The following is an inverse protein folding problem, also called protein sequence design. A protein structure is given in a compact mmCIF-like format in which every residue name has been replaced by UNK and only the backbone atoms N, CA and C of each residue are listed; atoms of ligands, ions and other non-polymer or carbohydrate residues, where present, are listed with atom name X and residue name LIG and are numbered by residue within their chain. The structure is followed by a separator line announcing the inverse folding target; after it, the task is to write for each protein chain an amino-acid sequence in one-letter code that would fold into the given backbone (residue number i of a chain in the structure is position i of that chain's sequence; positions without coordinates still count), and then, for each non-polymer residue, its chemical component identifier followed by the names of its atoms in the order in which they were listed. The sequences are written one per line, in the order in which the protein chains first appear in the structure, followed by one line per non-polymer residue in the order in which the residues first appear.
data_IF_760379047261
#
_entry.id   IF_760379047261
#
_cell.length_a   1.000
_cell.length_b   1.000
_cell.length_c   1.000
_cell.angle_alpha   90.00
_cell.angle_beta   90.00
_cell.angle_gamma   90.00
#
_symmetry.space_group_name_H-M   'P 1'
#
loop_
_entity.id
_entity.type
_entity.pdbx_description
1 polymer ?
#
# COMPACT_ATOMS: atom_id res chain seq x y z
N UNK A 1 13.28 7.98 9.47
CA UNK A 1 12.17 7.21 8.52
C UNK A 1 12.19 6.06 7.49
N UNK A 2 12.10 5.06 7.80
CA UNK A 2 11.96 3.94 6.35
C UNK A 2 11.06 3.85 5.43
N UNK A 3 10.87 4.43 4.51
CA UNK A 3 10.59 4.37 3.32
C UNK A 3 10.89 3.38 2.24
N UNK A 4 9.52 2.69 1.66
CA UNK A 4 10.52 1.60 0.34
C UNK A 4 11.04 2.87 -0.45
N UNK A 5 10.14 3.59 -0.56
CA UNK A 5 10.58 4.80 -2.30
C UNK A 5 10.80 5.71 -1.49
N UNK A 6 11.96 6.25 -1.65
CA UNK A 6 12.66 7.63 -1.45
C UNK A 6 12.39 8.54 -2.40
N UNK A 7 11.68 9.94 -1.57
CA UNK A 7 11.33 10.97 -2.27
C UNK A 7 13.27 11.81 -2.23
N UNK A 8 13.90 12.13 -3.69
CA UNK A 8 14.88 12.96 -3.67
C UNK A 8 14.16 14.51 -3.76
N UNK A 9 15.15 15.40 -3.02
CA UNK A 9 14.47 16.33 -2.54
C UNK A 9 14.97 17.51 -4.29
N UNK A 10 13.71 16.94 -5.11
CA UNK A 10 13.67 18.15 -6.44
C UNK A 10 12.28 18.21 -6.65
N UNK A 11 11.51 19.07 -6.84
CA UNK A 11 10.59 19.75 -7.28
C UNK A 11 9.14 18.79 -7.31
N UNK A 12 8.19 19.82 -6.91
CA UNK A 12 6.87 19.08 -6.81
C UNK A 12 6.22 19.52 -8.08
N UNK A 13 6.76 19.34 -8.99
CA UNK A 13 6.35 19.42 -10.53
C UNK A 13 6.36 18.20 -11.51
N UNK A 14 5.59 17.58 -11.96
CA UNK A 14 5.42 16.36 -12.48
C UNK A 14 6.92 15.19 -11.96
N UNK A 15 6.15 14.16 -10.99
CA UNK A 15 6.63 13.12 -11.15
C UNK A 15 5.61 12.13 -12.11
N UNK A 16 6.90 12.35 -13.29
CA UNK A 16 6.54 11.88 -14.88
C UNK A 16 5.29 10.28 -14.49
N UNK A 17 4.30 10.93 -15.14
CA UNK A 17 3.57 9.63 -15.52
C UNK A 17 4.21 7.95 -16.03
N UNK A 18 5.48 8.78 -16.44
CA UNK A 18 6.71 7.50 -16.95
C UNK A 18 6.95 6.84 -15.15
N UNK A 19 7.31 7.33 -14.14
CA UNK A 19 7.18 6.85 -12.51
C UNK A 19 6.02 6.38 -12.23
N UNK A 20 5.08 5.98 -12.55
CA UNK A 20 3.43 5.37 -11.94
C UNK A 20 3.47 4.48 -12.72
N UNK A 21 4.55 3.81 -13.46
CA UNK A 21 4.54 2.66 -14.42
C UNK A 21 5.31 1.07 -13.47
N UNK A 22 5.93 1.89 -12.83
CA UNK A 22 7.53 0.90 -12.16
C UNK A 22 6.58 -0.29 -11.31
N UNK A 23 5.67 -0.46 -10.84
CA UNK A 23 5.04 -1.37 -10.59
C UNK A 23 3.69 -2.06 -11.16
N UNK A 24 3.89 -1.37 -12.53
CA UNK A 24 2.47 -1.93 -13.37
C UNK A 24 2.01 -3.24 -13.79
N UNK A 25 3.20 -4.30 -13.69
CA UNK A 25 3.49 -5.60 -13.45
C UNK A 25 3.54 -6.19 -11.83
N UNK A 26 3.52 -5.33 -11.29
CA UNK A 26 3.51 -6.00 -9.86
C UNK A 26 2.29 -6.66 -9.03
N UNK A 27 2.62 -7.73 -9.53
CA UNK A 27 1.61 -9.33 -9.15
C UNK A 27 0.98 -9.12 -7.66
N UNK A 28 2.18 -9.16 -6.84
CA UNK A 28 2.25 -9.45 -5.42
C UNK A 28 2.85 -8.65 -4.57
N UNK A 29 2.44 -7.95 -3.72
CA UNK A 29 3.44 -7.29 -2.47
C UNK A 29 3.55 -8.02 -1.55
N UNK A 30 4.63 -8.48 -1.09
CA UNK A 30 4.99 -9.26 0.47
C UNK A 30 6.17 -8.33 1.26
N UNK A 31 5.53 -8.13 2.30
CA UNK A 31 6.27 -7.35 3.22
C UNK A 31 5.91 -8.22 4.41
N UNK A 32 7.71 -8.95 4.99
CA UNK A 32 7.72 -9.15 5.91
C UNK A 32 8.86 -9.19 6.80
N UNK A 33 8.71 -9.13 8.14
CA UNK A 33 9.40 -8.70 9.36
C UNK A 33 10.28 -7.08 9.33
N UNK A 34 9.98 -6.45 8.63
CA UNK A 34 9.58 -5.34 8.45
C UNK A 34 9.11 -4.14 9.88
N UNK A 35 9.71 -4.43 11.23
CA UNK A 35 9.78 -3.43 12.33
C UNK A 35 9.60 -2.25 12.17
N UNK A 36 10.43 -1.64 11.33
CA UNK A 36 10.81 -0.07 11.54
C UNK A 36 10.16 0.65 10.20
N UNK A 37 9.23 -0.58 9.55
CA UNK A 37 8.91 0.12 8.10
C UNK A 37 7.35 0.97 8.91
N UNK A 38 7.46 2.76 8.00
CA UNK A 38 6.50 3.45 8.47
C UNK A 38 5.27 3.47 7.22
N UNK A 39 5.81 3.27 6.26
CA UNK A 39 4.97 3.99 4.76
C UNK A 39 5.86 3.29 3.86
N UNK A 40 4.87 2.76 2.71
CA UNK A 40 5.80 2.52 0.79
C UNK A 40 5.61 3.54 0.60
N UNK A 41 5.11 4.51 0.27
CA UNK A 41 5.45 5.93 -0.48
C UNK A 41 4.43 7.13 0.26
N UNK A 42 4.75 8.29 0.20
CA UNK A 42 4.22 9.12 0.76
C UNK A 42 2.66 9.40 -0.59
N UNK A 43 3.01 8.86 -1.71
CA UNK A 43 1.76 9.18 -2.35
C UNK A 43 0.83 7.46 -2.80
N UNK A 44 -0.23 8.10 -3.25
CA UNK A 44 -0.79 6.43 -3.43
C UNK A 44 -0.30 6.30 -5.08
N UNK A 45 -0.28 4.81 -5.17
CA UNK A 45 0.45 4.27 -6.62
C UNK A 45 -1.03 3.66 -7.76
N UNK A 46 -1.04 3.61 -8.62
CA UNK A 46 -2.24 2.82 -8.92
C UNK A 46 -2.18 1.69 -9.34
N UNK A 47 -1.36 0.84 -9.22
CA UNK A 47 -0.93 -0.27 -9.39
C UNK A 47 -1.97 -1.48 -10.32
N UNK A 48 -1.55 -1.02 -11.45
CA UNK A 48 -3.01 -1.73 -12.16
C UNK A 48 -2.81 -3.45 -12.31
N UNK A 49 -1.89 -4.02 -11.96
CA UNK A 49 -1.91 -5.52 -12.04
C UNK A 49 -1.96 -6.15 -10.82
N UNK A 50 -1.58 -5.35 -9.42
CA UNK A 50 -1.82 -5.69 -8.42
C UNK A 50 -3.29 -6.86 -7.88
N UNK A 51 -2.75 -7.77 -7.10
CA UNK A 51 -3.96 -8.57 -6.99
C UNK A 51 -3.38 -8.93 -5.26
N UNK A 52 -2.67 -9.04 -4.82
CA UNK A 52 -2.42 -9.52 -3.38
C UNK A 52 -1.28 -8.42 -2.77
N UNK A 53 -1.88 -7.86 -1.22
CA UNK A 53 -1.09 -7.66 -0.29
C UNK A 53 -0.67 -8.53 1.00
N UNK A 54 0.45 -8.90 1.36
CA UNK A 54 0.67 -9.69 1.97
C UNK A 54 1.68 -8.63 3.25
N UNK A 55 0.94 -8.28 4.50
CA UNK A 55 1.71 -7.60 5.32
C UNK A 55 1.71 -8.23 7.16
N UNK A 56 3.01 -8.77 7.09
CA UNK A 56 3.10 -9.75 8.13
C UNK A 56 4.14 -9.46 9.31
N UNK A 57 4.20 -9.26 10.56
CA UNK A 57 4.90 -8.82 11.50
C UNK A 57 5.63 -7.29 11.29
N UNK A 58 4.81 -6.56 10.55
CA UNK A 58 5.27 -4.90 9.90
C UNK A 58 4.68 -4.08 11.12
N UNK A 59 4.57 -4.17 12.48
CA UNK A 59 3.69 -3.57 13.25
C UNK A 59 4.02 -1.53 13.08
N UNK A 60 4.38 -1.37 12.77
CA UNK A 60 4.84 0.10 12.36
C UNK A 60 4.47 0.73 10.94
N UNK A 61 3.87 0.02 9.95
CA UNK A 61 3.36 0.04 8.65
C UNK A 61 2.05 0.76 8.74
N UNK A 62 1.55 1.99 8.55
CA UNK A 62 0.43 2.52 9.23
C UNK A 62 -0.08 3.05 7.97
N UNK A 63 0.51 3.27 6.36
CA UNK A 63 0.15 3.67 5.28
C UNK A 63 0.39 2.62 4.43
N UNK A 64 -0.78 2.65 3.55
CA UNK A 64 -0.24 1.71 2.51
C UNK A 64 -0.59 2.50 1.08
N UNK A 65 0.20 2.59 0.25
CA UNK A 65 -0.08 3.52 -1.40
C UNK A 65 -0.89 3.32 -2.36
N UNK A 66 -2.31 3.60 -1.55
CA UNK A 66 -3.30 3.09 -1.86
C UNK A 66 -4.24 4.16 -1.46
N UNK A 67 -5.17 4.02 -3.26
CA UNK A 67 -6.59 5.15 -3.01
C UNK A 67 -7.72 4.81 -3.63
N UNK A 68 -8.70 5.20 -3.99
CA UNK A 68 -10.27 5.16 -4.73
C UNK A 68 -9.95 4.81 -6.04
N UNK A 69 -8.10 4.46 -6.95
CA UNK A 69 -8.45 4.09 -7.98
C UNK A 69 -7.35 3.10 -8.25
N UNK A 70 -6.44 2.74 -7.17
CA UNK A 70 -5.46 1.91 -6.78
C UNK A 70 -6.07 0.35 -6.40
N UNK A 71 -5.83 -0.10 -7.92
CA UNK A 71 -5.95 -1.52 -7.59
C UNK A 71 -7.29 -2.00 -7.84
N UNK A 72 -8.02 -1.68 -7.49
CA UNK A 72 -9.53 -1.65 -7.66
C UNK A 72 -10.38 -2.89 -8.24
N UNK A 73 -10.18 -2.80 -9.98
CA UNK A 73 -10.14 -3.93 -10.91
C UNK A 73 -9.45 -5.13 -10.66
N UNK A 74 -8.29 -5.16 -9.53
CA UNK A 74 -6.85 -6.29 -9.84
C UNK A 74 -6.59 -7.24 -8.38
N UNK A 75 -7.44 -5.97 -7.20
CA UNK A 75 -6.92 -6.53 -6.60
C UNK A 75 -7.98 -7.73 -5.69
N UNK A 76 -7.55 -8.74 -5.21
CA UNK A 76 -8.22 -9.80 -4.51
C UNK A 76 -8.36 -10.02 -3.05
N UNK A 77 -7.17 -9.87 -2.55
CA UNK A 77 -6.59 -10.57 -1.27
C UNK A 77 -5.70 -8.99 -0.65
N UNK A 78 -5.65 -8.49 0.90
CA UNK A 78 -4.92 -8.21 1.29
C UNK A 78 -5.15 -8.91 2.49
N UNK A 79 -3.75 -9.22 3.32
CA UNK A 79 -4.09 -10.69 4.13
C UNK A 79 -2.67 -9.56 5.41
N UNK A 80 -3.09 -9.68 6.38
CA UNK A 80 -1.96 -9.27 8.04
C UNK A 80 -3.19 -9.47 8.75
N UNK A 81 -2.26 -9.07 10.23
CA UNK A 81 -3.00 -8.93 11.61
C UNK A 81 -3.70 -8.19 11.73
N UNK A 82 -5.12 -8.79 11.82
CA UNK A 82 -6.20 -7.85 12.63
C UNK A 82 -6.05 -6.05 13.03
N UNK A 83 -5.11 -6.35 14.29
CA UNK A 83 -4.22 -5.32 14.86
C UNK A 83 -3.96 -4.10 14.06
N UNK A 84 -3.53 -4.50 13.21
CA UNK A 84 -2.37 -3.86 11.94
C UNK A 84 -3.76 -3.31 11.21
N UNK A 85 -4.44 -4.03 10.47
CA UNK A 85 -5.87 -3.16 9.49
C UNK A 85 -6.43 -2.15 10.54
N UNK A 86 -6.62 -2.32 11.72
CA UNK A 86 -7.55 -1.23 12.40
C UNK A 86 -6.85 -0.43 12.93
N UNK A 87 -5.54 -0.10 12.78
CA UNK A 87 -4.82 0.96 13.17
C UNK A 87 -4.39 1.15 11.67
N UNK A 88 -4.29 1.24 10.63
CA UNK A 88 -4.23 1.81 9.67
C UNK A 88 -5.28 3.08 9.21
N UNK A 89 -3.80 4.16 8.61
CA UNK A 89 -4.55 5.25 8.81
C UNK A 89 -4.33 5.59 7.36
N UNK A 90 -6.23 5.44 7.23
CA UNK A 90 -6.69 5.24 5.74
C UNK A 90 -7.04 7.26 5.47
N UNK A 91 -6.71 7.32 4.02
CA UNK A 91 -6.58 9.28 3.77
C UNK A 91 -8.29 9.40 4.05
N UNK A 92 -9.61 8.21 3.98
CA UNK A 92 -10.85 8.91 4.22
C UNK A 92 -11.28 7.55 4.66
N UNK A 93 -12.45 7.41 4.87
CA UNK A 93 -13.64 6.38 6.18
C UNK A 93 -13.56 5.50 4.62
N UNK A 94 -14.03 6.28 2.95
CA UNK A 94 -14.72 5.37 1.98
C UNK A 94 -13.48 4.65 1.73
N UNK A 95 -11.97 4.84 1.82
CA UNK A 95 -10.95 4.06 1.28
C UNK A 95 -11.17 2.76 2.13
N UNK A 96 -11.16 2.75 3.67
CA UNK A 96 -11.00 1.60 4.50
C UNK A 96 -12.12 0.60 4.08
N UNK A 97 -13.68 1.46 4.17
CA UNK A 97 -15.07 0.57 3.18
C UNK A 97 -14.54 -0.25 2.02
N UNK A 98 -13.75 0.40 1.01
CA UNK A 98 -13.64 -0.26 -0.31
C UNK A 98 -12.64 -1.26 -0.19
N UNK A 99 -11.88 -1.12 0.48
CA UNK A 99 -10.47 -2.47 0.86
C UNK A 99 -10.98 -3.08 2.13
N UNK A 100 -12.18 -2.73 2.98
CA UNK A 100 -12.47 -4.08 3.78
C UNK A 100 -12.84 -5.74 2.91
N UNK A 101 -13.90 -5.71 1.99
CA UNK A 101 -13.72 -6.75 1.72
C UNK A 101 -12.81 -7.36 1.25
N UNK A 102 -11.90 -7.55 0.38
CA UNK A 102 -10.62 -8.00 0.36
C UNK A 102 -9.58 -8.29 1.53
N UNK A 103 -9.75 -7.88 2.69
CA UNK A 103 -9.29 -7.69 3.90
C UNK A 103 -9.73 -9.30 4.60
N UNK A 104 -8.22 -10.03 5.19
CA UNK A 104 -8.37 -11.31 5.34
C UNK A 104 -7.05 -11.32 6.77
N UNK A 105 -7.97 -11.80 7.89
CA UNK A 105 -6.72 -12.02 8.94
C UNK A 105 -5.86 -12.91 8.75
N UNK A 106 -4.98 -13.11 8.77
CA UNK A 106 -3.39 -13.76 8.81
C UNK A 106 -3.54 -14.76 10.36
N UNK A 107 -3.45 -16.21 10.34
CA UNK A 107 -4.19 -16.70 11.78
C UNK A 107 -2.31 -17.27 12.16
#
# INVERSE_FOLDING_TARGET
MEEIIGSDEYGDSEIDQQNLSIFSRLVTLWLDDLPNLKSIYKRALPFPSLKKIHVIRCPNLRKLPLNSNSATNTLKEIEGHLTWWEELEWEDDNLKRIFTPYFKEEY
#
